data_IF_385408254499
#
_entry.id   IF_385408254499
#
_cell.length_a   1.000
_cell.length_b   1.000
_cell.length_c   1.000
_cell.angle_alpha   90.00
_cell.angle_beta   90.00
_cell.angle_gamma   90.00
#
_symmetry.space_group_name_H-M   'P 1'
#
loop_
_entity.id
_entity.type
_entity.pdbx_description
1 polymer ?
#
# COMPACT_ATOMS: atom_id res chain seq x y z
N UNK A 1 -1.20 15.63 26.39
CA UNK A 1 -2.54 15.18 25.31
C UNK A 1 -3.03 16.32 24.77
N UNK A 2 -2.89 16.32 23.52
CA UNK A 2 -4.22 17.11 22.64
C UNK A 2 -5.43 16.62 22.26
N UNK A 3 -6.49 17.07 22.67
CA UNK A 3 -7.89 16.76 22.39
C UNK A 3 -8.13 16.40 21.04
N UNK A 4 -8.31 15.34 20.56
CA UNK A 4 -8.73 15.12 19.17
C UNK A 4 -9.69 16.18 18.56
N UNK A 5 -10.37 17.21 19.48
CA UNK A 5 -11.28 18.38 18.47
C UNK A 5 -10.24 19.42 18.74
N UNK A 6 -9.05 19.40 19.11
CA UNK A 6 -7.80 20.45 19.05
C UNK A 6 -7.55 20.16 17.62
N UNK A 7 -6.78 18.94 17.39
CA UNK A 7 -6.43 18.31 15.85
C UNK A 7 -7.44 19.14 14.73
N UNK A 8 -8.80 18.60 15.00
CA UNK A 8 -9.61 18.83 13.85
C UNK A 8 -10.00 20.57 14.18
N UNK A 9 -9.72 21.08 14.70
CA UNK A 9 -10.00 22.57 14.58
C UNK A 9 -8.98 23.27 14.13
N UNK A 10 -7.42 22.82 14.53
CA UNK A 10 -6.63 23.57 14.02
C UNK A 10 -6.37 23.11 12.38
N UNK A 11 -6.68 21.99 12.00
CA UNK A 11 -6.49 21.71 10.67
C UNK A 11 -7.59 22.14 9.85
N UNK A 12 -8.73 22.51 10.06
CA UNK A 12 -9.92 23.13 9.37
C UNK A 12 -9.50 25.08 9.62
N UNK A 13 -9.06 25.37 10.70
CA UNK A 13 -8.23 26.99 10.73
C UNK A 13 -7.63 26.69 9.52
N UNK A 14 -6.40 25.88 9.42
CA UNK A 14 -5.47 25.93 8.41
C UNK A 14 -5.95 25.98 7.03
N UNK A 15 -7.15 25.12 6.73
CA UNK A 15 -7.96 24.80 5.24
C UNK A 15 -8.67 26.37 5.00
N UNK A 16 -9.43 27.28 5.88
CA UNK A 16 -9.37 28.44 6.01
C UNK A 16 -8.49 29.40 5.81
N UNK A 17 -8.01 29.22 6.61
CA UNK A 17 -6.41 29.89 6.27
C UNK A 17 -5.93 30.29 4.76
N UNK A 18 -5.57 29.26 4.52
CA UNK A 18 -4.91 28.93 3.03
C UNK A 18 -6.14 28.99 2.10
N UNK A 19 -7.50 29.10 2.50
CA UNK A 19 -8.09 28.99 1.13
C UNK A 19 -7.95 30.67 1.67
N UNK A 20 -8.50 31.10 2.27
CA UNK A 20 -8.87 32.99 2.33
C UNK A 20 -7.56 33.82 1.49
N UNK A 21 -6.01 33.07 1.97
CA UNK A 21 -4.88 33.60 1.26
C UNK A 21 -4.61 33.82 0.30
N UNK A 22 -4.89 32.48 -0.66
CA UNK A 22 -5.04 31.95 -1.87
C UNK A 22 -6.48 31.72 -2.97
N UNK A 23 -7.21 32.55 -2.47
CA UNK A 23 -8.62 32.76 -2.82
C UNK A 23 -9.28 31.52 -3.94
N UNK A 24 -8.68 30.21 -3.51
CA UNK A 24 -8.77 29.04 -4.24
C UNK A 24 -9.24 27.95 -2.46
N UNK A 25 -9.48 26.51 -3.43
CA UNK A 25 -9.82 25.37 -2.55
C UNK A 25 -8.42 24.91 -2.82
N UNK A 26 -8.00 24.08 -1.63
CA UNK A 26 -7.14 23.88 -1.04
C UNK A 26 -6.79 22.49 -1.67
N UNK A 27 -6.11 21.70 -1.68
CA UNK A 27 -5.72 19.68 -1.84
C UNK A 27 -5.34 19.45 -0.87
N UNK A 28 -5.23 18.46 -0.42
CA UNK A 28 -5.27 17.63 1.01
C UNK A 28 -4.32 16.55 0.73
N UNK A 29 -3.44 16.33 0.97
CA UNK A 29 -2.82 15.40 0.87
C UNK A 29 -2.16 14.69 2.05
N UNK A 30 -2.67 13.02 2.31
CA UNK A 30 -2.28 12.14 3.59
C UNK A 30 -1.53 11.25 2.90
N UNK A 31 -0.20 11.34 3.17
CA UNK A 31 1.31 10.32 2.53
C UNK A 31 0.92 9.17 3.55
N UNK A 32 1.43 8.22 3.28
CA UNK A 32 1.19 6.86 3.80
C UNK A 32 0.30 6.49 5.69
N UNK A 33 -1.27 6.76 5.15
CA UNK A 33 -2.09 6.99 6.43
C UNK A 33 -1.77 5.96 7.28
N UNK A 34 -1.47 4.80 6.66
CA UNK A 34 -1.45 3.38 7.80
C UNK A 34 -0.03 3.21 8.44
N UNK A 35 1.17 4.16 8.22
CA UNK A 35 2.39 3.98 8.81
C UNK A 35 1.52 3.88 10.61
N UNK A 36 1.08 4.95 11.08
CA UNK A 36 1.00 4.89 12.89
C UNK A 36 0.34 3.64 12.90
N UNK A 37 -0.78 2.49 12.13
CA UNK A 37 -1.00 1.16 12.61
C UNK A 37 0.40 0.22 12.21
N UNK A 38 0.52 0.49 11.10
CA UNK A 38 1.62 -0.57 10.70
C UNK A 38 2.78 -0.33 12.08
N UNK A 39 3.37 0.25 12.59
CA UNK A 39 4.21 0.39 13.57
C UNK A 39 3.63 0.52 14.88
N UNK A 40 2.21 0.34 15.32
CA UNK A 40 1.70 -0.41 16.56
C UNK A 40 1.64 -1.91 16.29
N UNK A 41 1.64 -2.55 14.75
CA UNK A 41 1.91 -3.58 14.55
C UNK A 41 2.72 -4.31 14.95
N UNK A 42 4.32 -3.54 14.57
CA UNK A 42 5.52 -3.91 14.88
C UNK A 42 6.04 -3.86 16.29
N UNK A 43 5.21 -2.63 17.13
CA UNK A 43 5.85 -2.89 18.61
C UNK A 43 4.57 -3.61 19.10
N UNK A 44 3.84 -4.48 18.15
CA UNK A 44 3.82 -5.73 19.25
C UNK A 44 2.35 -5.44 20.39
N UNK A 45 1.78 -4.04 20.00
CA UNK A 45 0.48 -3.83 20.11
C UNK A 45 -0.51 -4.39 20.44
N UNK A 46 -1.51 -4.20 21.32
CA UNK A 46 -2.66 -5.28 20.74
C UNK A 46 -3.64 -4.80 19.42
N UNK A 47 -4.56 -5.86 19.24
CA UNK A 47 -5.29 -5.40 17.74
C UNK A 47 -6.32 -4.41 18.25
N UNK A 48 -6.67 -4.20 19.40
CA UNK A 48 -7.67 -2.85 19.88
C UNK A 48 -6.93 -1.57 20.01
N UNK A 49 -5.80 -2.20 20.25
CA UNK A 49 -4.73 -0.72 20.07
C UNK A 49 -4.66 -0.15 18.91
N UNK A 50 -4.34 -0.91 17.84
CA UNK A 50 -3.86 -0.59 16.44
C UNK A 50 -5.31 -0.34 15.74
N UNK A 51 -6.25 -0.81 16.22
CA UNK A 51 -7.98 -0.39 15.79
C UNK A 51 -8.08 1.06 15.93
N UNK A 52 -7.90 0.95 17.23
CA UNK A 52 -8.19 2.33 17.73
C UNK A 52 -7.15 3.37 17.15
N UNK A 53 -6.07 3.13 16.88
CA UNK A 53 -4.90 4.32 16.19
C UNK A 53 -5.64 4.84 14.93
N UNK A 54 -5.86 3.58 14.38
CA UNK A 54 -7.03 3.67 12.90
C UNK A 54 -8.10 4.36 12.68
N UNK A 55 -8.84 3.87 13.76
CA UNK A 55 -9.73 4.94 13.76
C UNK A 55 -9.92 6.31 14.36
N UNK A 56 -8.78 6.75 14.98
CA UNK A 56 -8.82 7.83 15.85
C UNK A 56 -8.16 8.51 14.03
N UNK A 57 -7.21 8.37 13.68
CA UNK A 57 -6.74 8.50 12.21
C UNK A 57 -7.77 8.92 11.14
N UNK A 58 -8.51 8.01 10.75
CA UNK A 58 -9.85 7.81 10.04
C UNK A 58 -10.76 8.87 10.38
N UNK A 59 -11.43 9.08 12.04
CA UNK A 59 -12.00 9.99 12.22
C UNK A 59 -11.46 11.45 11.99
N UNK A 60 -10.40 12.17 12.15
CA UNK A 60 -9.42 12.93 11.90
C UNK A 60 -9.83 13.06 10.39
N UNK A 61 -9.18 12.51 9.36
CA UNK A 61 -9.64 12.66 7.76
C UNK A 61 -11.20 12.51 7.52
N UNK A 62 -11.99 12.04 8.18
CA UNK A 62 -13.17 12.12 7.75
C UNK A 62 -14.24 13.37 8.26
N UNK A 63 -13.91 14.04 9.42
CA UNK A 63 -14.19 15.24 9.58
C UNK A 63 -13.66 16.52 9.25
N UNK A 64 -12.64 16.29 7.93
CA UNK A 64 -12.61 17.04 7.48
C UNK A 64 -13.37 17.28 6.65
N UNK A 65 -13.57 15.97 5.78
CA UNK A 65 -13.83 15.38 4.12
C UNK A 65 -15.61 15.46 4.12
N UNK A 66 -16.46 15.32 5.38
CA UNK A 66 -17.83 15.74 5.69
C UNK A 66 -18.14 16.65 6.37
N UNK A 67 -17.66 18.09 5.43
CA UNK A 67 -17.82 19.13 6.34
C UNK A 67 -19.17 19.69 5.25
N UNK A 68 -19.84 20.61 5.81
CA UNK A 68 -21.11 21.13 5.13
C UNK A 68 -20.70 22.77 5.46
N UNK A 69 -19.19 22.61 5.93
CA UNK A 69 -19.31 24.66 5.55
C UNK A 69 -17.95 24.65 4.15
N UNK A 70 -18.64 25.55 3.42
CA UNK A 70 -18.52 26.01 2.42
C UNK A 70 -16.90 26.49 2.01
N UNK A 71 -16.47 27.04 3.12
CA UNK A 71 -14.97 27.45 3.23
C UNK A 71 -14.28 26.85 3.62
N UNK A 72 -14.17 25.40 4.01
CA UNK A 72 -13.93 23.76 4.74
C UNK A 72 -13.79 23.07 3.29
N UNK A 73 -14.54 23.55 2.37
CA UNK A 73 -14.37 22.56 1.01
C UNK A 73 -13.06 22.41 0.29
N UNK A 74 -12.58 20.92 0.62
CA UNK A 74 -11.03 21.11 -0.91
C UNK A 74 -11.81 20.80 -2.33
N UNK A 75 -10.25 21.23 -2.97
CA UNK A 75 -10.76 20.46 -3.96
C UNK A 75 -10.40 19.19 -4.60
N UNK A 76 -9.42 18.55 -3.97
CA UNK A 76 -9.30 17.09 -3.76
C UNK A 76 -8.71 16.61 -2.60
N UNK A 77 -8.91 15.48 -2.29
CA UNK A 77 -8.16 14.53 -1.52
C UNK A 77 -7.58 13.83 -1.85
N UNK A 78 -6.14 13.57 -1.62
CA UNK A 78 -5.53 12.38 -2.37
C UNK A 78 -5.15 11.35 -0.48
N UNK A 79 -5.42 10.39 -0.60
CA UNK A 79 -4.87 9.12 0.89
C UNK A 79 -3.85 8.32 -0.17
N UNK A 80 -2.72 8.40 0.39
CA UNK A 80 -1.92 6.41 0.34
C UNK A 80 -1.42 6.23 1.35
N UNK A 81 -1.43 4.70 1.02
CA UNK A 81 -1.01 3.95 2.32
C UNK A 81 -0.94 2.30 1.21
N UNK A 82 -0.70 1.88 2.34
CA UNK A 82 -0.08 0.04 1.75
C UNK A 82 -1.35 -0.82 2.51
N UNK A 83 -2.10 -0.40 3.69
CA UNK A 83 -2.76 -1.32 4.28
C UNK A 83 -4.00 -1.03 3.65
N UNK A 84 -5.03 -2.11 3.14
CA UNK A 84 -6.05 -1.89 2.79
C UNK A 84 -7.18 -1.60 4.01
N UNK A 85 -6.95 -2.04 5.53
CA UNK A 85 -7.76 -1.93 6.54
C UNK A 85 -7.95 -0.62 6.79
N UNK A 86 -6.89 0.40 6.92
CA UNK A 86 -6.80 1.77 7.11
C UNK A 86 -7.52 2.70 6.04
N UNK A 87 -7.83 1.92 4.79
CA UNK A 87 -8.64 2.62 3.81
C UNK A 87 -10.22 2.40 4.05
N UNK A 88 -10.39 0.69 4.34
CA UNK A 88 -12.13 0.72 5.07
C UNK A 88 -12.84 1.92 5.53
N UNK A 89 -11.97 1.94 6.86
CA UNK A 89 -12.90 3.50 7.08
C UNK A 89 -13.31 4.54 6.54
N UNK A 90 -12.56 4.85 5.54
CA UNK A 90 -12.54 5.66 4.32
C UNK A 90 -13.58 5.74 3.71
N UNK A 91 -13.96 4.23 3.12
CA UNK A 91 -14.85 3.59 1.88
C UNK A 91 -16.31 3.91 2.20
N UNK A 92 -16.85 4.48 3.26
CA UNK A 92 -18.08 4.79 3.12
C UNK A 92 -18.55 6.51 3.15
N UNK A 93 -17.65 6.59 1.92
CA UNK A 93 -17.66 8.33 1.09
C UNK A 93 -18.26 7.77 -0.34
N UNK A 94 -18.93 8.21 -0.41
CA UNK A 94 -19.57 8.11 -2.30
C UNK A 94 -19.11 9.13 -2.81
N UNK A 95 -18.60 9.42 -2.75
CA UNK A 95 -17.05 10.46 -3.55
C UNK A 95 -15.78 10.15 -3.67
N UNK A 96 -15.48 8.83 -2.58
CA UNK A 96 -14.28 8.36 -3.36
C UNK A 96 -14.16 7.32 -4.11
N UNK A 97 -12.66 7.58 -4.76
CA UNK A 97 -12.35 6.55 -6.11
C UNK A 97 -11.06 5.84 -5.20
N UNK A 98 -11.06 4.47 -4.93
CA UNK A 98 -10.17 3.72 -4.46
C UNK A 98 -8.79 3.47 -5.17
N UNK A 99 -8.36 3.62 -5.41
CA UNK A 99 -7.44 3.12 -6.68
C UNK A 99 -6.32 2.48 -6.05
N UNK A 100 -6.22 0.61 -6.45
CA UNK A 100 -5.58 -0.22 -6.39
C UNK A 100 -4.12 -0.40 -7.07
N UNK A 101 -3.23 0.50 -6.91
CA UNK A 101 -1.96 0.55 -7.70
C UNK A 101 -1.68 -0.48 -8.35
N UNK A 102 -1.66 -1.74 -7.11
CA UNK A 102 -0.62 -3.07 -7.53
C UNK A 102 -1.99 -3.77 -8.52
N UNK A 103 -3.16 -3.81 -8.03
CA UNK A 103 -4.31 -4.55 -7.86
C UNK A 103 -5.03 -4.20 -9.68
N UNK A 104 -4.21 -2.87 -10.23
CA UNK A 104 -4.91 -2.43 -11.40
C UNK A 104 -3.53 -2.50 -12.63
N UNK A 105 -4.23 -3.73 -13.49
CA UNK A 105 -2.98 -3.96 -14.91
C UNK A 105 -2.72 -2.44 -15.14
N UNK A 106 -3.52 -1.87 -15.71
CA UNK A 106 -3.22 -0.93 -16.41
C UNK A 106 -1.99 0.46 -15.90
N UNK A 107 -1.73 -0.01 -14.51
CA UNK A 107 -0.49 0.68 -13.99
C UNK A 107 0.32 -0.18 -13.72
N UNK A 108 0.05 -1.45 -12.72
CA UNK A 108 1.11 -1.94 -12.33
C UNK A 108 1.89 -2.90 -13.35
N UNK A 109 1.56 -2.71 -14.54
CA UNK A 109 2.99 -3.65 -15.72
C UNK A 109 4.00 -2.46 -15.99
N UNK A 110 3.51 -1.14 -15.53
CA UNK A 110 4.86 0.00 -15.26
C UNK A 110 5.58 0.02 -14.38
N UNK A 111 5.43 -1.05 -13.06
CA UNK A 111 5.80 -1.21 -11.74
C UNK A 111 7.08 -2.05 -11.52
N UNK A 112 8.05 -1.34 -11.10
CA UNK A 112 9.37 -2.37 -10.78
C UNK A 112 9.52 -3.12 -12.14
N UNK A 113 10.71 -4.23 -11.45
CA UNK A 113 11.39 -4.95 -12.87
C UNK A 113 10.20 -6.12 -12.68
N UNK A 114 10.00 -6.58 -14.67
CA UNK A 114 9.83 -7.77 -14.23
C UNK A 114 10.71 -9.04 -14.54
N UNK A 115 10.19 -9.99 -13.97
CA UNK A 115 11.24 -11.71 -13.73
C UNK A 115 11.99 -11.47 -15.21
N UNK A 116 11.92 -10.72 -16.58
CA UNK A 116 12.90 -11.15 -17.73
C UNK A 116 13.90 -9.19 -17.42
N UNK A 117 13.63 -8.51 -16.71
CA UNK A 117 14.29 -7.27 -16.65
C UNK A 117 15.17 -7.79 -15.11
N UNK A 118 14.44 -9.16 -14.08
CA UNK A 118 15.87 -8.79 -13.74
C UNK A 118 17.05 -10.32 -13.71
N UNK A 119 16.36 -11.20 -15.01
CA UNK A 119 17.52 -12.33 -15.29
C UNK A 119 18.32 -11.40 -16.45
N UNK A 120 17.76 -10.62 -16.83
CA UNK A 120 18.89 -9.61 -17.94
C UNK A 120 19.64 -8.54 -17.50
N UNK A 121 19.39 -7.64 -16.32
CA UNK A 121 20.08 -7.50 -15.39
C UNK A 121 21.26 -8.07 -14.64
N UNK A 122 20.80 -9.55 -14.11
CA UNK A 122 21.73 -10.35 -13.53
C UNK A 122 22.76 -11.14 -14.67
N UNK A 123 22.30 -11.33 -16.32
CA UNK A 123 22.87 -11.77 -16.65
C UNK A 123 24.21 -10.76 -17.68
N UNK A 124 23.67 -9.49 -17.55
CA UNK A 124 24.64 -7.88 -17.75
C UNK A 124 25.72 -7.88 -16.29
N UNK A 125 25.10 -7.53 -15.11
CA UNK A 125 25.79 -7.22 -14.37
C UNK A 125 26.76 -7.69 -13.79
N UNK A 126 26.68 -9.40 -13.86
CA UNK A 126 27.43 -10.58 -13.19
C UNK A 126 28.37 -10.67 -14.22
N UNK A 127 28.67 -10.43 -15.74
CA UNK A 127 29.42 -10.58 -16.38
C UNK A 127 29.40 -12.10 -17.04
N UNK A 128 27.79 -12.73 -16.74
CA UNK A 128 27.64 -14.10 -16.98
C UNK A 128 27.37 -14.79 -18.64
N UNK A 129 28.03 -13.45 -19.39
CA UNK A 129 28.41 -14.60 -20.76
C UNK A 129 26.94 -15.29 -21.90
N UNK A 130 26.14 -15.48 -20.99
CA UNK A 130 24.83 -16.78 -21.67
C UNK A 130 25.21 -18.06 -20.69
N UNK A 131 25.89 -17.68 -19.60
CA UNK A 131 25.67 -19.17 -18.34
C UNK A 131 24.13 -18.96 -17.51
N UNK A 132 23.39 -19.66 -18.24
CA UNK A 132 22.22 -20.12 -18.07
C UNK A 132 22.07 -20.72 -16.91
N UNK A 133 22.64 -21.48 -16.59
CA UNK A 133 23.13 -22.05 -15.34
C UNK A 133 23.08 -21.39 -14.32
N UNK A 134 24.05 -20.68 -14.09
CA UNK A 134 24.59 -19.23 -12.79
C UNK A 134 23.72 -18.50 -13.12
N UNK A 135 23.21 -18.04 -13.94
CA UNK A 135 21.78 -17.28 -14.14
C UNK A 135 20.82 -17.62 -13.50
N UNK A 136 20.52 -18.93 -13.60
CA UNK A 136 19.13 -20.01 -12.95
C UNK A 136 19.24 -19.99 -11.12
N UNK A 137 20.53 -20.08 -11.14
CA UNK A 137 21.18 -20.14 -9.62
C UNK A 137 20.68 -18.96 -8.77
N UNK A 138 21.43 -17.92 -9.60
CA UNK A 138 21.09 -16.50 -9.01
C UNK A 138 19.67 -16.18 -9.13
N UNK A 139 18.94 -16.37 -9.79
CA UNK A 139 17.03 -15.90 -10.28
C UNK A 139 16.68 -16.81 -9.04
N UNK A 140 17.25 -17.64 -8.55
CA UNK A 140 16.11 -18.96 -8.19
C UNK A 140 16.30 -18.15 -6.37
N UNK A 141 17.84 -18.02 -5.89
CA UNK A 141 18.08 -17.88 -4.55
C UNK A 141 17.50 -16.03 -4.43
N UNK A 142 17.59 -14.94 -5.44
CA UNK A 142 16.34 -13.57 -5.50
C UNK A 142 15.42 -13.92 -5.17
N UNK A 143 14.54 -15.32 -5.76
CA UNK A 143 13.35 -15.34 -5.77
C UNK A 143 12.68 -16.24 -4.10
N UNK A 144 14.06 -16.99 -3.09
CA UNK A 144 13.41 -17.56 -2.38
C UNK A 144 13.86 -16.18 -1.53
N UNK A 145 14.36 -15.54 -1.59
CA UNK A 145 14.37 -14.06 -0.29
C UNK A 145 13.75 -13.18 -0.69
N UNK A 146 12.51 -12.94 -2.06
CA UNK A 146 12.06 -12.38 -2.42
C UNK A 146 10.38 -12.09 -1.80
N UNK A 147 10.65 -10.95 -0.80
CA UNK A 147 8.95 -10.66 -0.51
C UNK A 147 8.08 -9.74 -1.00
N UNK A 148 8.22 -9.49 -2.04
CA UNK A 148 7.30 -8.18 -2.23
C UNK A 148 6.56 -8.18 -3.42
N UNK A 149 6.32 -7.68 -4.00
CA UNK A 149 5.25 -7.51 -5.00
C UNK A 149 4.51 -8.50 -5.69
N UNK A 150 3.53 -9.14 -5.88
CA UNK A 150 2.98 -9.95 -6.60
C UNK A 150 1.82 -9.86 -7.00
N UNK A 151 1.59 -9.20 -8.77
CA UNK A 151 0.30 -9.19 -9.40
C UNK A 151 -0.09 -10.44 -9.44
N UNK A 152 -1.80 -10.45 -8.73
CA UNK A 152 -2.46 -11.53 -9.31
C UNK A 152 -2.60 -11.81 -10.65
N UNK A 153 -2.08 -12.75 -11.05
CA UNK A 153 -2.12 -13.19 -12.55
C UNK A 153 -3.54 -14.20 -12.91
N UNK A 154 -4.43 -13.80 -13.39
CA UNK A 154 -5.90 -14.64 -13.91
C UNK A 154 -5.32 -15.89 -14.48
N UNK A 155 -4.36 -16.87 -14.32
CA UNK A 155 -3.92 -18.24 -14.11
C UNK A 155 -3.82 -18.59 -12.74
N UNK A 156 -3.96 -17.66 -11.59
CA UNK A 156 -3.54 -18.22 -10.39
C UNK A 156 -1.58 -18.95 -9.97
N UNK A 157 -0.81 -18.76 -11.15
CA UNK A 157 0.54 -18.41 -11.29
C UNK A 157 1.00 -17.31 -10.60
N UNK A 158 1.49 -16.98 -9.30
CA UNK A 158 2.37 -16.13 -8.07
C UNK A 158 3.40 -15.75 -9.10
N UNK A 159 4.26 -16.64 -9.89
CA UNK A 159 5.28 -16.97 -9.57
C UNK A 159 5.84 -15.97 -11.39
N UNK A 160 4.53 -16.06 -11.88
CA UNK A 160 4.65 -14.72 -13.05
C UNK A 160 4.23 -13.27 -13.31
N UNK A 161 4.15 -13.33 -11.88
CA UNK A 161 3.23 -11.78 -11.37
C UNK A 161 4.40 -11.13 -10.51
N UNK A 162 5.36 -11.26 -10.60
CA UNK A 162 6.21 -10.75 -9.51
C UNK A 162 6.69 -9.85 -10.22
N UNK A 163 6.66 -8.47 -9.33
CA UNK A 163 7.69 -7.24 -9.23
C UNK A 163 8.28 -6.50 -8.67
N UNK A 164 9.43 -7.16 -9.34
CA UNK A 164 10.58 -7.16 -8.46
C UNK A 164 11.35 -5.36 -7.75
N UNK A 165 11.70 -4.95 -6.61
CA UNK A 165 12.42 -3.82 -6.64
C UNK A 165 13.63 -3.57 -7.04
N UNK A 166 13.90 -2.65 -8.06
CA UNK A 166 15.01 -2.24 -8.33
C UNK A 166 16.22 -2.16 -7.49
N UNK A 167 15.68 -1.50 -6.30
CA UNK A 167 16.98 -1.09 -5.11
C UNK A 167 17.40 -2.50 -4.78
N UNK A 168 16.60 -3.02 -4.28
CA UNK A 168 16.57 -4.72 -3.78
C UNK A 168 17.45 -5.49 -4.77
N UNK A 169 16.79 -5.78 -5.86
CA UNK A 169 17.76 -6.79 -6.92
C UNK A 169 18.95 -6.28 -7.44
N UNK A 170 19.80 -4.71 -6.54
CA UNK A 170 20.62 -3.89 -7.10
C UNK A 170 21.61 -4.41 -5.65
N UNK A 171 21.09 -4.42 -4.63
CA UNK A 171 22.02 -4.20 -3.76
C UNK A 171 22.19 -6.01 -3.33
N UNK A 172 21.18 -7.32 -3.74
CA UNK A 172 21.80 -8.16 -3.67
C UNK A 172 22.99 -8.26 -4.82
N UNK A 173 22.76 -7.66 -5.74
CA UNK A 173 23.86 -8.53 -7.18
C UNK A 173 25.17 -7.55 -6.25
N UNK A 174 25.09 -6.31 -6.11
CA UNK A 174 26.39 -6.06 -5.11
C UNK A 174 27.23 -6.93 -4.06
N UNK A 175 26.62 -7.98 -3.41
CA UNK A 175 26.88 -8.53 -2.51
C UNK A 175 26.63 -8.19 -1.16
N UNK A 176 25.09 -7.43 -0.64
CA UNK A 176 24.61 -7.10 -0.03
C UNK A 176 23.73 -8.32 -0.03
N UNK A 177 23.06 -8.68 1.69
CA UNK A 177 22.24 -9.96 1.52
C UNK A 177 20.72 -8.77 1.67
N UNK A 178 19.67 -10.03 0.87
CA UNK A 178 18.52 -9.12 1.00
C UNK A 178 17.94 -9.01 2.41
N UNK A 179 18.08 -9.83 2.90
CA UNK A 179 17.96 -10.05 4.41
C UNK A 179 17.67 -8.54 5.19
N UNK A 180 18.78 -8.05 5.02
CA UNK A 180 19.88 -6.75 5.35
C UNK A 180 18.77 -5.20 5.33
N UNK A 181 18.37 -5.52 4.07
CA UNK A 181 18.02 -4.82 3.58
C UNK A 181 15.85 -4.49 2.64
N UNK A 182 16.08 -5.97 2.60
CA UNK A 182 14.34 -5.84 2.27
C UNK A 182 13.47 -4.91 2.77
N UNK A 183 12.99 -3.78 1.66
CA UNK A 183 12.74 -2.54 2.47
C UNK A 183 11.35 -2.49 2.14
N UNK A 184 10.50 -4.25 2.36
CA UNK A 184 9.15 -4.06 2.15
C UNK A 184 8.97 -5.84 3.06
N UNK A 185 9.93 -6.25 4.02
CA UNK A 185 10.04 -7.12 4.87
C UNK A 185 8.50 -7.46 5.67
N UNK A 186 8.06 -6.80 6.03
CA UNK A 186 6.85 -7.06 6.96
C UNK A 186 5.48 -6.14 6.97
N UNK A 187 5.37 -5.44 5.91
CA UNK A 187 4.32 -4.67 5.13
C UNK A 187 3.69 -5.69 4.67
N UNK A 188 3.85 -6.53 3.58
CA UNK A 188 3.33 -7.39 2.53
C UNK A 188 2.28 -8.46 3.62
N UNK A 189 1.12 -7.31 3.65
CA UNK A 189 -0.12 -7.98 4.00
C UNK A 189 -0.20 -8.96 5.65
N UNK A 190 -1.22 -8.55 5.69
CA UNK A 190 -1.98 -9.68 6.57
C UNK A 190 -2.60 -10.71 5.94
N UNK A 191 -1.63 -11.57 5.24
CA UNK A 191 -1.43 -12.81 4.40
C UNK A 191 -0.74 -13.49 5.01
N UNK A 192 0.52 -13.79 6.19
CA UNK A 192 1.39 -14.04 6.62
C UNK A 192 0.90 -15.25 7.68
N UNK A 193 -0.66 -14.60 8.34
CA UNK A 193 -0.97 -15.39 8.98
C UNK A 193 -2.10 -16.30 8.29
N UNK A 194 -1.58 -17.82 8.18
CA UNK A 194 -2.43 -18.76 7.49
C UNK A 194 -3.84 -18.89 8.69
N UNK A 195 -4.84 -18.16 8.26
CA UNK A 195 -6.09 -17.98 8.08
C UNK A 195 -6.95 -19.23 6.94
N UNK A 196 -6.73 -20.52 7.43
CA UNK A 196 -7.37 -21.82 6.69
C UNK A 196 -7.84 -20.96 5.62
N UNK A 197 -7.75 -21.16 4.44
CA UNK A 197 -8.60 -20.92 3.47
C UNK A 197 -9.90 -21.64 3.34
N UNK A 198 -10.64 -22.49 4.19
CA UNK A 198 -11.80 -23.15 4.20
C UNK A 198 -12.62 -22.16 5.28
N UNK A 199 -12.57 -21.52 5.61
CA UNK A 199 -13.32 -20.52 6.29
C UNK A 199 -13.91 -19.11 5.40
N UNK A 200 -13.12 -18.24 4.54
CA UNK A 200 -13.69 -16.95 4.36
C UNK A 200 -14.32 -17.40 2.53
N UNK A 201 -14.46 -18.33 2.30
CA UNK A 201 -15.06 -18.80 1.25
C UNK A 201 -16.70 -19.40 1.32
N UNK A 202 -16.60 -19.83 2.31
CA UNK A 202 -18.54 -19.79 2.83
C UNK A 202 -19.22 -18.65 2.64
N UNK A 203 -18.41 -17.37 2.99
CA UNK A 203 -19.41 -16.57 3.70
C UNK A 203 -20.26 -15.17 2.94
N UNK A 204 -19.31 -15.24 1.59
CA UNK A 204 -19.40 -14.00 0.72
C UNK A 204 -20.08 -14.73 -0.92
N UNK A 205 -20.41 -15.39 -0.93
CA UNK A 205 -21.62 -15.82 -1.95
C UNK A 205 -22.55 -14.67 -2.02
N UNK A 206 -22.71 -13.98 -3.31
CA UNK A 206 -24.23 -13.05 -3.74
C UNK A 206 -24.14 -11.65 -2.60
N UNK A 207 -24.41 -10.70 -2.72
CA UNK A 207 -25.05 -10.01 -3.13
C UNK A 207 -25.00 -8.95 -4.65
N UNK A 208 -25.07 -9.62 -5.63
CA UNK A 208 -25.54 -9.08 -6.68
C UNK A 208 -27.03 -10.06 -6.68
N UNK A 209 -28.08 -8.66 -6.03
CA UNK A 209 -28.95 -8.63 -6.65
C UNK A 209 -29.51 -7.02 -6.89
N UNK A 210 -29.46 -6.43 -7.98
CA UNK A 210 -30.37 -5.97 -9.00
C UNK A 210 -31.67 -4.90 -7.96
N UNK A 211 -31.28 -3.70 -7.99
CA UNK A 211 -32.94 -2.58 -7.38
C UNK A 211 -33.15 -2.40 -9.17
N UNK A 212 -34.66 -3.23 -8.76
CA UNK A 212 -35.51 -2.44 -9.51
C UNK A 212 -36.50 -2.25 -8.34
#
# INVERSE_FOLDING_TARGET
>A
MYKLVDVITGLKNLIKSLRIHWDRKPMFLVDEVDKPCVAAMESKLSEEQVRAIGTTITNVICSILKTGDEQLKLQAVLVTGICKFVSYGLAPMDNTTPVYFLSDERFSKYYGLTAQDVETLVKRRCGLGGDAKKTEEIISDINAKYNGYYQPSCSGEYKKGARYCLFSVLNYINGRDLEDWCFWSDGGFLTGKLVSTQEICRNYECYSKTVL
#
